data_IF_712915149013
#
_entry.id   IF_712915149013
#
_cell.length_a   1.000
_cell.length_b   1.000
_cell.length_c   1.000
_cell.angle_alpha   90.00
_cell.angle_beta   90.00
_cell.angle_gamma   90.00
#
_symmetry.space_group_name_H-M   'P 1'
#
loop_
_entity.id
_entity.type
_entity.pdbx_description
1 polymer ?
#
# COMPACT_ATOMS: atom_id res chain seq x y z
N UNK A 1 12.85 -9.33 1.25
CA UNK A 1 11.73 -9.62 0.25
C UNK A 1 10.41 -8.20 0.76
N UNK A 2 9.84 -7.94 -0.15
CA UNK A 2 8.19 -7.20 0.45
C UNK A 2 7.29 -8.51 0.07
N UNK A 3 6.34 -8.31 0.37
CA UNK A 3 4.80 -9.13 0.29
C UNK A 3 4.32 -8.34 -0.61
N UNK A 4 3.38 -9.02 -1.64
CA UNK A 4 2.44 -8.48 -2.39
C UNK A 4 1.63 -8.98 -2.35
N UNK A 5 0.14 -8.28 -2.64
CA UNK A 5 -1.13 -9.20 -2.39
C UNK A 5 -1.79 -8.70 -3.87
N UNK A 6 -1.91 -9.69 -4.63
CA UNK A 6 -2.89 -9.97 -5.84
C UNK A 6 -4.31 -10.27 -5.92
N UNK A 7 -5.00 -8.94 -6.07
CA UNK A 7 -6.20 -8.86 -5.78
C UNK A 7 -6.97 -9.58 -7.11
N UNK A 8 -6.36 -9.92 -7.87
CA UNK A 8 -6.61 -10.88 -9.24
C UNK A 8 -6.82 -11.96 -8.77
N UNK A 9 -5.65 -12.56 -8.23
CA UNK A 9 -5.48 -14.11 -7.99
C UNK A 9 -5.82 -14.50 -6.57
N UNK A 10 -6.23 -13.48 -5.33
CA UNK A 10 -6.91 -13.40 -4.17
C UNK A 10 -5.44 -14.17 -3.25
N UNK A 11 -3.94 -13.59 -3.90
CA UNK A 11 -2.56 -14.31 -3.57
C UNK A 11 -1.65 -13.69 -3.12
N UNK A 12 -1.33 -14.03 -1.57
CA UNK A 12 0.28 -13.38 -1.50
C UNK A 12 1.19 -13.79 -1.90
N UNK A 13 2.09 -13.26 -2.24
CA UNK A 13 3.35 -13.44 -2.96
C UNK A 13 4.77 -12.50 -2.73
N UNK A 14 6.10 -12.85 -2.40
CA UNK A 14 7.25 -12.50 -2.33
C UNK A 14 7.67 -11.99 -3.15
N UNK A 15 7.91 -10.59 -3.74
CA UNK A 15 8.59 -10.26 -4.75
C UNK A 15 9.61 -8.68 -4.39
N UNK A 16 10.61 -8.55 -5.55
CA UNK A 16 11.31 -7.27 -5.23
C UNK A 16 10.13 -5.82 -5.35
N UNK A 17 10.16 -5.18 -4.67
CA UNK A 17 8.88 -4.00 -5.06
C UNK A 17 9.76 -3.08 -6.21
N UNK A 18 9.44 -2.69 -6.70
CA UNK A 18 9.52 -1.36 -7.85
C UNK A 18 8.87 -0.20 -7.19
N UNK A 19 9.65 0.76 -6.62
CA UNK A 19 9.06 1.99 -6.52
C UNK A 19 8.42 2.89 -7.30
N UNK A 20 7.16 3.51 -7.07
CA UNK A 20 6.19 4.10 -7.60
C UNK A 20 5.89 5.68 -7.30
N UNK A 21 6.85 6.19 -7.29
CA UNK A 21 6.80 7.98 -7.25
C UNK A 21 5.72 8.33 -8.18
N UNK A 22 4.88 9.17 -7.11
CA UNK A 22 4.50 10.22 -8.03
C UNK A 22 3.95 11.78 -6.86
N UNK A 23 3.89 12.82 -8.33
CA UNK A 23 3.78 14.21 -7.03
C UNK A 23 2.39 14.30 -6.61
N UNK A 24 2.13 14.55 -5.42
CA UNK A 24 0.43 15.14 -5.26
C UNK A 24 0.72 16.69 -5.00
N UNK A 25 -0.41 17.21 -6.04
CA UNK A 25 -0.50 18.96 -5.37
C UNK A 25 -0.71 19.14 -4.14
N UNK A 26 -1.22 17.90 -3.26
CA UNK A 26 -1.66 18.11 -2.15
C UNK A 26 -0.92 17.74 -0.82
N UNK A 27 0.11 16.83 -1.51
CA UNK A 27 0.74 15.99 -0.26
C UNK A 27 2.46 16.01 -0.57
N UNK A 28 2.74 16.75 -1.79
CA UNK A 28 3.90 16.84 -2.59
C UNK A 28 4.49 15.34 -2.53
N UNK A 29 5.29 14.75 -2.53
CA UNK A 29 6.14 14.01 -3.15
C UNK A 29 5.62 12.86 -2.61
N UNK A 30 4.83 11.51 -2.75
CA UNK A 30 4.18 10.36 -2.62
C UNK A 30 5.49 9.32 -3.30
N UNK A 31 5.37 7.96 -2.76
CA UNK A 31 6.04 7.06 -3.22
C UNK A 31 4.90 5.99 -2.64
N UNK A 32 4.85 4.28 -3.50
CA UNK A 32 4.16 3.26 -2.77
C UNK A 32 5.25 2.66 -3.47
N UNK A 33 5.03 0.87 -2.98
CA UNK A 33 5.87 0.55 -3.14
C UNK A 33 5.12 -0.86 -4.31
N UNK A 34 5.39 -1.40 -5.29
CA UNK A 34 4.46 -2.06 -6.45
C UNK A 34 5.10 -3.16 -7.37
N UNK A 35 4.52 -4.60 -7.37
CA UNK A 35 5.23 -5.48 -7.83
C UNK A 35 4.27 -5.55 -8.69
N UNK A 36 4.73 -6.56 -10.10
CA UNK A 36 4.14 -7.44 -11.05
C UNK A 36 3.62 -9.17 -10.47
N UNK A 37 2.38 -9.14 -10.28
CA UNK A 37 1.90 -10.98 -10.08
C UNK A 37 2.51 -11.96 -11.18
N UNK A 38 3.39 -12.68 -11.16
CA UNK A 38 3.96 -13.99 -11.67
C UNK A 38 2.96 -14.18 -12.53
N UNK A 39 1.49 -14.53 -12.03
CA UNK A 39 0.29 -15.37 -12.39
C UNK A 39 -0.37 -14.44 -14.19
N UNK A 40 -0.21 -13.17 -13.18
CA UNK A 40 -1.48 -12.73 -14.05
C UNK A 40 -1.07 -11.31 -14.57
N UNK A 41 0.13 -10.47 -14.45
CA UNK A 41 0.89 -9.30 -14.70
C UNK A 41 0.18 -8.34 -14.09
N UNK A 42 -0.59 -8.37 -13.25
CA UNK A 42 -1.35 -7.26 -12.91
C UNK A 42 -0.12 -6.78 -11.29
N UNK A 43 -0.37 -5.17 -11.59
CA UNK A 43 0.41 -4.29 -10.69
C UNK A 43 -0.47 -4.57 -9.10
N UNK A 44 0.49 -4.97 -8.51
CA UNK A 44 0.17 -5.07 -6.79
C UNK A 44 0.59 -4.54 -6.29
N UNK A 45 -0.15 -4.16 -4.89
CA UNK A 45 0.35 -3.38 -3.92
C UNK A 45 0.90 -4.13 -2.90
N UNK A 46 2.21 -3.61 -1.97
CA UNK A 46 2.19 -3.76 -0.88
C UNK A 46 1.52 -4.62 -0.05
N UNK A 47 1.48 -5.70 0.31
CA UNK A 47 0.69 -6.16 1.58
C UNK A 47 1.28 -6.04 2.82
N UNK A 48 0.31 -5.18 3.53
CA UNK A 48 0.87 -5.34 4.75
C UNK A 48 -0.38 -5.77 6.02
N UNK A 49 0.51 -6.82 6.69
CA UNK A 49 -0.82 -7.06 7.75
C UNK A 49 -1.31 -5.95 8.74
N UNK A 50 -2.28 -5.92 9.04
CA UNK A 50 -2.93 -5.12 9.58
C UNK A 50 -2.61 -5.52 11.00
N UNK A 51 -1.93 -4.58 11.49
CA UNK A 51 -1.64 -5.07 13.06
C UNK A 51 -2.89 -5.51 13.86
N UNK A 52 -2.56 -5.71 14.93
CA UNK A 52 -3.58 -6.14 15.74
C UNK A 52 -4.87 -5.03 16.06
N UNK A 53 -6.13 -5.62 15.57
CA UNK A 53 -7.04 -5.02 15.38
C UNK A 53 -7.28 -4.90 16.98
N UNK A 54 -6.89 -3.67 17.89
CA UNK A 54 -6.69 -2.79 19.09
C UNK A 54 -7.90 -2.05 18.12
N UNK A 55 -9.48 -2.26 18.12
CA UNK A 55 -10.51 -0.73 18.51
C UNK A 55 -9.57 0.18 19.55
N UNK A 56 -9.76 1.19 18.73
CA UNK A 56 -9.20 2.55 19.55
C UNK A 56 -7.58 2.69 19.04
N UNK A 57 -7.49 4.04 18.40
CA UNK A 57 -6.23 5.32 18.30
C UNK A 57 -5.95 5.06 16.69
N UNK A 58 -6.62 5.70 16.10
CA UNK A 58 -6.14 6.08 14.72
C UNK A 58 -4.15 5.96 14.08
N UNK A 59 -3.53 4.97 13.61
CA UNK A 59 -2.58 4.81 13.44
C UNK A 59 -2.20 5.52 11.78
N UNK A 60 -2.32 6.45 12.00
CA UNK A 60 -1.76 7.45 10.73
C UNK A 60 -0.64 6.89 10.62
N UNK A 61 0.31 5.86 9.67
CA UNK A 61 1.37 5.13 9.20
C UNK A 61 1.41 6.29 7.86
N UNK A 62 2.22 7.84 9.02
CA UNK A 62 3.05 8.63 7.58
C UNK A 62 3.43 8.24 6.86
N UNK A 63 1.97 9.05 4.91
CA UNK A 63 2.58 9.47 4.10
C UNK A 63 0.71 10.27 3.75
N UNK A 64 0.70 11.23 4.27
CA UNK A 64 -0.25 11.84 4.10
C UNK A 64 -1.56 11.90 4.67
N UNK A 65 -1.78 12.49 5.69
CA UNK A 65 -3.29 12.53 6.68
C UNK A 65 -3.41 13.74 6.36
N UNK A 66 -3.95 14.46 5.35
CA UNK A 66 -5.03 15.19 5.89
C UNK A 66 -6.44 14.65 5.41
N UNK A 67 -7.06 14.31 6.43
CA UNK A 67 -8.44 13.69 6.08
C UNK A 67 -9.22 14.99 6.42
N UNK A 68 -9.24 15.60 6.46
CA UNK A 68 -10.40 16.59 6.19
C UNK A 68 -11.64 15.94 6.05
N UNK A 69 -12.69 16.09 7.61
CA UNK A 69 -13.70 15.47 7.40
C UNK A 69 -14.21 14.09 8.40
N UNK A 70 -14.27 14.25 9.24
CA UNK A 70 -15.49 13.17 9.93
C UNK A 70 -16.60 14.31 11.09
N UNK A 71 -17.17 14.25 10.84
CA UNK A 71 -18.52 14.95 11.38
C UNK A 71 -18.47 15.55 13.00
#
# INVERSE_FOLDING_TARGET
>A
MEKFYCPRCNKIFEAEGGKKEWQSSVFGYCFKLVAKCPNCQTECNEWRPEGPSNKEGGSCSGSCSVCSGCS
#
